data_IF_006724211049
#
_entry.id   IF_006724211049
#
_cell.length_a   1.000
_cell.length_b   1.000
_cell.length_c   1.000
_cell.angle_alpha   90.00
_cell.angle_beta   90.00
_cell.angle_gamma   90.00
#
_symmetry.space_group_name_H-M   'P 1'
#
loop_
_entity.id
_entity.type
_entity.pdbx_description
1 polymer ?
#
# COMPACT_ATOMS: atom_id res chain seq x y z
N UNK A 1 24.17 28.71 41.74
CA UNK A 1 22.74 29.13 41.55
C UNK A 1 22.11 29.05 40.49
N UNK A 2 21.00 28.53 40.12
CA UNK A 2 20.14 28.55 38.33
C UNK A 2 21.48 28.59 37.72
N UNK A 3 20.76 28.18 36.64
CA UNK A 3 19.45 27.32 35.86
C UNK A 3 19.73 25.59 35.30
N UNK A 4 18.95 25.00 36.32
CA UNK A 4 18.41 23.82 35.61
C UNK A 4 18.24 23.86 34.02
N UNK A 5 18.90 23.39 33.46
CA UNK A 5 18.42 23.20 31.69
C UNK A 5 18.36 21.85 31.37
N UNK A 6 17.21 20.89 31.59
CA UNK A 6 16.86 19.91 30.31
C UNK A 6 15.45 20.51 31.12
N UNK A 7 14.77 20.54 29.85
CA UNK A 7 13.95 19.43 28.73
C UNK A 7 14.43 19.61 27.13
N UNK A 8 14.40 18.07 27.38
CA UNK A 8 14.20 17.75 25.92
C UNK A 8 12.76 18.10 25.83
N UNK A 9 12.01 18.81 24.94
CA UNK A 9 11.57 19.01 24.45
C UNK A 9 11.30 17.51 23.56
N UNK A 10 10.52 16.87 23.82
CA UNK A 10 10.12 15.41 23.24
C UNK A 10 9.49 16.06 21.95
N UNK A 11 10.34 16.09 20.67
CA UNK A 11 9.43 16.65 19.79
C UNK A 11 8.51 15.92 19.39
N UNK A 12 7.40 17.18 19.05
CA UNK A 12 6.24 16.46 19.05
C UNK A 12 6.05 15.05 18.18
N UNK A 13 5.45 14.39 18.86
CA UNK A 13 5.19 13.09 18.51
C UNK A 13 4.39 13.23 16.77
N UNK A 14 5.23 12.95 15.67
CA UNK A 14 4.80 13.20 14.40
C UNK A 14 3.55 12.35 14.86
N UNK A 15 2.67 13.44 14.37
CA UNK A 15 0.84 13.58 14.65
C UNK A 15 0.76 11.60 14.28
N UNK A 16 0.83 10.62 15.21
CA UNK A 16 0.64 9.19 14.90
C UNK A 16 0.04 8.86 14.31
N UNK A 17 0.17 9.07 12.34
CA UNK A 17 -0.27 8.76 11.06
C UNK A 17 -1.40 7.62 11.27
N UNK A 18 -2.42 7.44 11.61
CA UNK A 18 -2.92 6.34 11.59
C UNK A 18 -2.85 5.01 10.92
N UNK A 19 -2.13 3.95 10.62
CA UNK A 19 -2.11 3.36 9.54
C UNK A 19 -3.18 2.07 9.73
N UNK A 20 -3.82 2.17 8.14
CA UNK A 20 -4.21 0.74 7.64
C UNK A 20 -3.82 0.10 7.20
N UNK A 21 -3.66 -1.47 7.58
CA UNK A 21 -3.58 -2.33 6.76
C UNK A 21 -4.55 -3.34 5.75
N UNK A 22 -5.09 -3.09 4.50
CA UNK A 22 -5.82 -3.48 3.76
C UNK A 22 -5.60 -5.19 3.32
N UNK A 23 -6.06 -6.10 3.07
CA UNK A 23 -5.49 -7.24 2.56
C UNK A 23 -5.76 -7.14 0.71
N UNK A 24 -5.36 -7.07 0.14
CA UNK A 24 -5.77 -7.17 -1.26
C UNK A 24 -5.72 -8.54 -1.94
N UNK A 25 -5.36 -9.81 -1.40
CA UNK A 25 -5.29 -10.77 -2.05
C UNK A 25 -6.11 -11.60 -2.76
N UNK A 26 -7.60 -10.72 -2.53
CA UNK A 26 -8.32 -11.53 -3.29
C UNK A 26 -8.81 -10.77 -4.29
N UNK A 27 -8.61 -9.56 -4.37
CA UNK A 27 -8.84 -8.75 -6.19
C UNK A 27 -8.09 -9.60 -6.83
N UNK A 28 -8.97 -9.43 -8.06
CA UNK A 28 -8.81 -10.08 -8.87
C UNK A 28 -7.06 -9.41 -9.97
N UNK A 29 -6.49 -10.22 -9.56
CA UNK A 29 -4.97 -9.97 -10.71
C UNK A 29 -5.56 -10.27 -11.98
N UNK A 30 -5.03 -9.06 -13.35
CA UNK A 30 -5.60 -9.22 -14.02
C UNK A 30 -4.90 -10.42 -15.04
N UNK A 31 -6.23 -11.76 -14.92
CA UNK A 31 -5.56 -13.34 -15.76
C UNK A 31 -5.95 -12.49 -17.18
N UNK A 32 -5.06 -13.42 -17.60
CA UNK A 32 -5.56 -13.26 -19.55
C UNK A 32 -6.49 -13.80 -20.16
N UNK A 33 -7.26 -13.38 -21.03
CA UNK A 33 -8.66 -13.11 -21.26
C UNK A 33 -9.17 -14.58 -22.58
N UNK A 34 -10.69 -14.36 -23.12
CA UNK A 34 -11.86 -13.38 -23.07
C UNK A 34 -12.77 -13.39 -22.55
N UNK A 35 -14.21 -12.35 -22.52
CA UNK A 35 -13.81 -11.09 -23.58
C UNK A 35 -14.86 -10.25 -22.48
N UNK A 36 -14.39 -9.94 -21.39
CA UNK A 36 -15.55 -9.47 -20.54
C UNK A 36 -14.23 -8.84 -19.21
N UNK A 37 -13.56 -9.31 -18.66
CA UNK A 37 -12.72 -9.11 -17.58
C UNK A 37 -12.32 -7.60 -17.56
N UNK A 38 -11.42 -6.75 -18.71
CA UNK A 38 -11.18 -5.52 -18.49
C UNK A 38 -11.81 -4.80 -17.47
N UNK A 39 -12.44 -4.96 -17.25
CA UNK A 39 -13.67 -4.06 -16.13
C UNK A 39 -13.65 -4.32 -14.15
N UNK A 40 -12.80 -5.24 -13.96
CA UNK A 40 -12.48 -5.73 -12.87
C UNK A 40 -11.27 -4.88 -12.25
N UNK A 41 -10.35 -5.43 -13.02
CA UNK A 41 -9.25 -4.30 -12.96
C UNK A 41 -9.21 -2.81 -12.38
N UNK A 42 -9.77 -2.45 -13.50
CA UNK A 42 -10.20 -0.90 -13.11
C UNK A 42 -10.89 -0.62 -11.85
N UNK A 43 -11.92 -1.40 -11.71
CA UNK A 43 -12.83 -1.13 -10.38
C UNK A 43 -12.63 -1.55 -8.95
N UNK A 44 -11.37 -1.97 -9.05
CA UNK A 44 -10.01 -2.59 -7.96
C UNK A 44 -9.23 -1.33 -7.71
N UNK A 45 -8.91 -0.61 -9.27
CA UNK A 45 -7.96 0.64 -8.68
C UNK A 45 -9.63 1.83 -8.08
N UNK A 46 -10.16 1.84 -8.81
CA UNK A 46 -10.85 2.73 -8.52
C UNK A 46 -11.41 2.60 -7.02
N UNK A 47 -11.81 1.48 -6.69
CA UNK A 47 -11.56 1.01 -5.08
C UNK A 47 -10.33 1.98 -3.98
N UNK A 48 -9.48 1.50 -4.62
CA UNK A 48 -8.24 1.66 -3.87
C UNK A 48 -8.19 3.05 -3.98
N UNK A 49 -8.43 4.15 -5.03
CA UNK A 49 -8.32 5.40 -5.05
C UNK A 49 -9.28 6.22 -4.27
N UNK A 50 -10.44 5.64 -4.05
CA UNK A 50 -11.59 5.82 -3.31
C UNK A 50 -10.85 5.78 -1.59
N UNK A 51 -10.68 4.94 -1.44
CA UNK A 51 -10.49 4.42 0.13
C UNK A 51 -9.01 5.04 0.72
N UNK A 52 -8.29 5.87 -0.45
CA UNK A 52 -6.76 6.42 -0.54
C UNK A 52 -7.42 7.74 -0.11
N UNK A 53 -8.23 8.62 -0.95
CA UNK A 53 -9.01 9.57 -0.48
C UNK A 53 -9.82 9.67 0.60
N UNK A 54 -10.41 8.65 1.51
CA UNK A 54 -11.09 8.27 2.57
C UNK A 54 -10.41 8.80 3.34
N UNK A 55 -9.20 7.68 3.61
CA UNK A 55 -8.10 7.87 4.12
C UNK A 55 -7.52 9.06 4.62
N UNK A 56 -7.13 9.69 3.48
CA UNK A 56 -6.39 11.33 3.53
C UNK A 56 -7.13 12.38 4.32
N UNK A 57 -8.35 12.33 4.06
CA UNK A 57 -9.34 12.94 4.57
C UNK A 57 -9.61 12.18 5.71
N UNK A 58 -9.55 11.51 7.00
CA UNK A 58 -9.61 11.16 8.14
C UNK A 58 -7.96 11.28 8.80
N UNK A 59 -6.73 11.69 8.01
CA UNK A 59 -5.60 11.38 8.65
C UNK A 59 -5.01 9.58 8.96
N UNK A 60 -5.75 9.22 7.68
CA UNK A 60 -4.63 7.65 7.69
C UNK A 60 -3.93 7.64 6.75
N UNK A 61 -3.11 6.66 6.82
CA UNK A 61 -2.54 6.01 6.04
C UNK A 61 -2.57 4.65 5.63
N UNK A 62 -2.51 3.77 4.40
CA UNK A 62 -2.92 2.96 3.73
C UNK A 62 -1.64 1.78 2.90
N UNK A 63 -1.72 1.07 3.90
CA UNK A 63 -0.51 -0.24 3.60
C UNK A 63 -1.57 -1.41 2.69
N UNK A 64 -1.41 -1.48 1.96
CA UNK A 64 -1.67 -2.79 1.10
C UNK A 64 -1.01 -4.03 1.29
N UNK A 65 -1.66 -4.97 1.29
CA UNK A 65 -0.55 -6.49 1.68
C UNK A 65 -1.41 -7.75 1.20
N UNK A 66 -0.92 -8.32 0.22
CA UNK A 66 -1.09 -9.32 -0.88
C UNK A 66 -1.41 -8.67 -1.79
N UNK A 67 -0.65 -7.62 -2.73
CA UNK A 67 -1.11 -7.34 -3.88
C UNK A 67 -0.16 -7.89 -4.49
N UNK A 68 -0.82 -8.57 -5.92
CA UNK A 68 -0.44 -9.31 -7.21
C UNK A 68 0.19 -8.61 -7.76
N UNK A 69 1.21 -9.15 -8.82
CA UNK A 69 2.30 -8.31 -9.73
C UNK A 69 1.41 -7.45 -10.93
N UNK A 70 0.26 -7.97 -11.21
CA UNK A 70 -0.80 -7.08 -11.92
C UNK A 70 -1.39 -6.05 -11.77
N UNK A 71 -2.20 -6.50 -9.98
CA UNK A 71 -2.88 -5.12 -9.22
C UNK A 71 -1.68 -4.18 -9.27
N UNK A 72 -0.29 -4.61 -8.95
CA UNK A 72 0.61 -3.49 -8.71
C UNK A 72 0.92 -2.59 -9.94
N UNK A 73 1.20 -3.25 -10.94
CA UNK A 73 1.36 -2.59 -12.72
C UNK A 73 0.24 -1.83 -12.92
N UNK A 74 -1.30 -1.97 -12.40
CA UNK A 74 -2.32 -1.42 -12.54
C UNK A 74 -2.78 -0.01 -11.71
N UNK A 75 -2.23 -0.18 -10.60
CA UNK A 75 -2.02 0.75 -9.73
C UNK A 75 -0.58 1.70 -10.08
N UNK A 76 0.50 1.13 -10.82
CA UNK A 76 1.61 1.93 -11.39
C UNK A 76 1.07 2.81 -12.81
N UNK A 77 0.50 2.32 -13.80
CA UNK A 77 -0.26 3.38 -14.77
C UNK A 77 -1.42 3.44 -14.41
N UNK A 78 -2.02 3.45 -13.44
CA UNK A 78 -2.93 4.51 -12.44
C UNK A 78 -2.24 5.80 -11.81
N UNK A 79 -0.96 5.93 -11.66
CA UNK A 79 -0.17 7.05 -10.86
C UNK A 79 -0.45 6.36 -9.92
N UNK A 80 -0.81 5.77 -8.91
CA UNK A 80 -1.35 5.62 -7.61
C UNK A 80 -0.28 5.17 -6.58
N UNK A 81 0.86 4.02 -7.62
CA UNK A 81 1.82 3.29 -6.91
C UNK A 81 2.87 4.16 -5.75
N UNK A 82 2.73 5.22 -5.53
CA UNK A 82 3.46 6.01 -4.36
C UNK A 82 2.08 6.49 -3.22
N UNK A 83 1.14 6.45 -3.85
CA UNK A 83 0.19 6.33 -2.18
C UNK A 83 -0.63 5.12 -1.37
N UNK A 84 0.07 4.26 -1.88
CA UNK A 84 0.05 3.07 -0.90
C UNK A 84 1.75 2.39 -0.42
N UNK A 85 1.64 2.03 0.73
CA UNK A 85 3.07 1.16 1.29
C UNK A 85 2.49 -0.40 0.94
N UNK A 86 3.46 -0.87 0.37
CA UNK A 86 3.09 -2.46 -0.18
C UNK A 86 4.14 -3.10 1.16
N UNK A 87 3.28 -4.39 1.20
CA UNK A 87 4.29 -5.74 1.34
C UNK A 87 5.64 -5.63 0.75
N UNK A 88 6.89 -5.73 0.95
CA UNK A 88 7.90 -6.03 -0.48
C UNK A 88 7.62 -7.66 -0.43
N UNK A 89 7.41 -8.48 -1.29
CA UNK A 89 7.16 -9.91 -1.43
C UNK A 89 8.72 -10.74 -0.81
N UNK A 90 8.58 -10.71 0.52
CA UNK A 90 9.14 -12.18 0.85
C UNK A 90 9.45 -13.56 0.31
N UNK A 91 9.66 -13.68 -0.85
CA UNK A 91 9.52 -15.30 -1.55
C UNK A 91 10.20 -15.32 -3.08
N UNK A 92 11.49 -14.26 -3.20
CA UNK A 92 12.27 -15.21 -4.08
C UNK A 92 12.68 -16.69 -3.64
N UNK A 93 12.09 -17.80 -3.37
CA UNK A 93 13.15 -18.69 -3.47
C UNK A 93 13.80 -19.66 -4.37
N UNK A 94 15.27 -18.80 -4.47
CA UNK A 94 16.22 -19.27 -5.17
C UNK A 94 15.89 -20.03 -5.09
N UNK A 95 15.52 -21.09 -6.53
CA UNK A 95 15.31 -22.74 -6.82
C UNK A 95 17.03 -22.45 -6.98
N UNK A 96 17.65 -23.56 -5.83
CA UNK A 96 19.41 -23.87 -5.61
C UNK A 96 19.09 -25.61 -7.20
N UNK A 97 19.70 -24.73 -8.16
CA UNK A 97 19.61 -25.63 -9.40
C UNK A 97 21.09 -25.96 -8.70
N UNK A 98 21.00 -27.52 -8.26
CA UNK A 98 21.93 -28.74 -8.54
C UNK A 98 22.21 -29.00 -9.97
N UNK A 99 23.56 -28.66 -10.43
CA UNK A 99 24.20 -30.05 -11.38
C UNK A 99 25.22 -30.28 -11.38
#
# INVERSE_FOLDING_TARGET
MAADRDPQEPACPDPVERLVTVDVSGLPAAAEPPDSQALGGLGAVAALARLRLAARRTGHRVRLRGASADLRALVELAGLAGEFEWEAEEGEQVLGVEE
#
